data_IF_468359642309
#
_entry.id   IF_468359642309
#
_cell.length_a   1.000
_cell.length_b   1.000
_cell.length_c   1.000
_cell.angle_alpha   90.00
_cell.angle_beta   90.00
_cell.angle_gamma   90.00
#
_symmetry.space_group_name_H-M   'P 1'
#
loop_
_entity.id
_entity.type
_entity.pdbx_description
1 polymer ?
#
# COMPACT_ATOMS: atom_id res chain seq x y z
N UNK A 1 27.80 -2.16 -63.61
CA UNK A 1 26.73 -2.72 -64.76
C UNK A 1 26.07 -1.43 -65.07
N UNK A 2 26.01 -0.92 -66.16
CA UNK A 2 24.90 0.55 -66.34
C UNK A 2 24.06 1.11 -65.21
N UNK A 3 24.05 2.27 -65.79
CA UNK A 3 23.61 3.42 -65.61
C UNK A 3 22.27 3.47 -66.48
N UNK A 4 21.10 3.88 -66.26
CA UNK A 4 20.27 5.05 -67.08
C UNK A 4 18.74 5.36 -66.64
N UNK A 5 18.64 5.91 -66.31
CA UNK A 5 17.18 6.85 -66.77
C UNK A 5 15.91 6.88 -67.82
N UNK A 6 15.00 6.97 -67.83
CA UNK A 6 14.24 7.58 -68.49
C UNK A 6 13.06 8.26 -67.65
N UNK A 7 12.58 9.29 -67.86
CA UNK A 7 11.57 10.36 -67.24
C UNK A 7 9.96 10.45 -68.37
N UNK A 8 9.08 10.99 -67.94
CA UNK A 8 7.93 11.65 -68.98
C UNK A 8 7.04 10.73 -69.61
N UNK A 9 5.57 11.00 -69.66
CA UNK A 9 5.24 11.91 -68.85
C UNK A 9 3.15 11.61 -69.30
N UNK A 10 2.55 12.14 -68.77
CA UNK A 10 0.85 13.03 -69.39
C UNK A 10 -0.21 11.88 -68.83
N UNK A 11 -0.92 12.66 -68.46
CA UNK A 11 -1.93 13.93 -67.50
C UNK A 11 -2.65 13.79 -66.99
N UNK A 12 -3.51 15.06 -66.70
CA UNK A 12 -4.32 15.53 -65.29
C UNK A 12 -5.30 14.84 -65.27
N UNK A 13 -6.28 14.57 -64.23
CA UNK A 13 -7.44 14.50 -63.79
C UNK A 13 -7.67 15.41 -62.07
N UNK A 14 -7.77 16.22 -62.29
CA UNK A 14 -8.22 16.98 -60.77
C UNK A 14 -9.44 17.28 -60.64
N UNK A 15 -10.21 16.36 -59.31
CA UNK A 15 -11.23 16.87 -58.72
C UNK A 15 -11.53 16.42 -57.62
N UNK A 16 -12.01 16.97 -56.63
CA UNK A 16 -13.14 16.24 -55.66
C UNK A 16 -12.77 15.59 -54.78
N UNK A 17 -12.38 16.71 -53.14
CA UNK A 17 -11.83 15.98 -51.68
C UNK A 17 -12.75 14.99 -51.16
N UNK A 18 -12.41 13.74 -50.56
CA UNK A 18 -13.35 14.11 -48.81
C UNK A 18 -12.03 13.44 -47.91
N UNK A 19 -12.06 13.36 -46.80
CA UNK A 19 -10.74 12.81 -46.19
C UNK A 19 -11.38 11.67 -45.71
N UNK A 20 -10.47 10.81 -45.72
CA UNK A 20 -10.74 9.30 -45.37
C UNK A 20 -11.35 9.62 -43.83
N UNK A 21 -12.10 8.83 -43.21
CA UNK A 21 -12.13 8.63 -41.75
C UNK A 21 -11.13 8.24 -41.58
N UNK A 22 -10.38 8.48 -40.41
CA UNK A 22 -9.38 7.60 -39.15
C UNK A 22 -10.38 6.65 -38.75
N UNK A 23 -9.92 5.84 -37.88
CA UNK A 23 -10.32 5.07 -37.04
C UNK A 23 -11.07 5.69 -36.16
N UNK A 24 -12.63 5.48 -35.96
CA UNK A 24 -13.61 5.78 -34.83
C UNK A 24 -12.43 5.09 -34.03
N UNK A 25 -12.29 6.03 -32.27
CA UNK A 25 -12.02 5.84 -31.26
C UNK A 25 -13.49 5.36 -31.11
N UNK A 26 -14.03 3.93 -30.35
CA UNK A 26 -14.70 3.60 -29.02
C UNK A 26 -14.49 4.09 -27.95
N UNK A 27 -14.64 4.54 -26.85
CA UNK A 27 -14.50 4.90 -25.59
C UNK A 27 -13.35 3.45 -24.93
N UNK A 28 -12.64 4.26 -23.85
CA UNK A 28 -12.48 2.76 -23.01
C UNK A 28 -13.72 2.69 -22.52
N UNK A 29 -14.12 1.50 -22.15
CA UNK A 29 -15.21 0.92 -21.11
C UNK A 29 -14.61 0.70 -19.69
N UNK A 30 -14.33 2.06 -18.98
CA UNK A 30 -13.92 1.84 -17.84
C UNK A 30 -14.91 1.62 -16.81
N UNK A 31 -14.36 -0.21 -16.56
CA UNK A 31 -14.43 -0.74 -15.07
C UNK A 31 -13.92 0.01 -14.18
N UNK A 32 -14.63 0.52 -12.75
CA UNK A 32 -14.08 0.79 -11.81
C UNK A 32 -13.91 -0.30 -10.92
N UNK A 33 -12.91 -0.17 -10.47
CA UNK A 33 -12.21 -1.25 -9.12
C UNK A 33 -13.14 -1.11 -8.16
N UNK A 34 -13.91 -1.52 -7.38
CA UNK A 34 -14.57 -1.48 -6.16
C UNK A 34 -14.13 -2.34 -5.13
N UNK A 35 -13.72 -1.94 -3.87
CA UNK A 35 -14.10 -3.33 -2.91
C UNK A 35 -15.14 -2.98 -2.26
N UNK A 36 -15.79 -4.15 -2.21
CA UNK A 36 -17.29 -5.17 -1.83
C UNK A 36 -16.98 -5.63 -0.08
N UNK A 37 -17.62 -5.25 0.63
CA UNK A 37 -17.37 -5.95 2.23
C UNK A 37 -18.74 -6.98 1.81
N UNK A 38 -18.38 -8.26 2.20
CA UNK A 38 -19.66 -9.30 2.48
C UNK A 38 -20.68 -8.79 3.08
N UNK A 39 -22.23 -8.97 2.44
CA UNK A 39 -22.97 -8.53 2.95
C UNK A 39 -23.64 -8.60 4.31
N UNK A 40 -23.71 -7.38 5.36
CA UNK A 40 -24.53 -7.98 6.43
C UNK A 40 -26.14 -8.12 5.81
N UNK A 41 -26.22 -8.91 6.78
CA UNK A 41 -27.49 -9.61 7.16
C UNK A 41 -28.36 -8.68 6.97
N UNK A 42 -29.49 -8.33 6.03
CA UNK A 42 -31.00 -7.37 5.55
C UNK A 42 -31.32 -6.98 6.92
N UNK A 43 -31.14 -5.75 7.33
CA UNK A 43 -32.22 -4.88 8.52
C UNK A 43 -33.49 -4.57 7.85
N UNK A 44 -34.46 -5.33 7.41
CA UNK A 44 -35.89 -4.68 7.36
C UNK A 44 -36.47 -3.45 7.63
N UNK A 45 -36.97 -2.86 6.53
CA UNK A 45 -37.32 -1.68 6.94
C UNK A 45 -39.05 -1.55 7.66
N UNK A 46 -38.45 -0.42 8.76
CA UNK A 46 -39.84 0.23 9.38
C UNK A 46 -39.51 1.16 9.06
N UNK A 47 -40.53 2.37 8.60
CA UNK A 47 -40.34 3.70 8.48
C UNK A 47 -41.43 4.38 9.25
N UNK A 48 -41.30 5.30 10.19
CA UNK A 48 -42.21 6.09 11.06
C UNK A 48 -41.64 7.48 10.20
N UNK A 49 -42.87 8.49 10.26
CA UNK A 49 -42.64 9.68 9.23
C UNK A 49 -42.32 10.83 10.27
N UNK A 50 -41.88 11.85 9.87
CA UNK A 50 -41.07 13.20 10.02
C UNK A 50 -42.98 13.81 10.33
N UNK A 51 -42.43 14.74 11.14
CA UNK A 51 -43.40 15.95 11.46
C UNK A 51 -42.64 17.28 11.61
N UNK A 52 -42.85 18.15 10.84
CA UNK A 52 -42.12 19.79 10.97
C UNK A 52 -42.76 20.88 11.85
N UNK A 53 -42.46 21.32 12.36
CA UNK A 53 -42.78 23.37 12.10
C UNK A 53 -41.90 23.57 13.52
N UNK A 54 -40.92 25.06 13.00
CA UNK A 54 -41.08 25.94 13.12
C UNK A 54 -40.92 26.77 15.31
N UNK A 55 -39.53 27.26 15.36
CA UNK A 55 -40.03 28.95 15.70
C UNK A 55 -38.40 29.85 15.92
N UNK A 56 -38.64 31.16 15.73
CA UNK A 56 -37.37 32.27 15.64
C UNK A 56 -37.33 32.15 17.07
N UNK A 57 -35.63 32.87 16.85
CA UNK A 57 -35.09 33.80 18.06
C UNK A 57 -35.90 35.27 17.67
N UNK A 58 -36.26 36.19 18.81
CA UNK A 58 -35.96 37.99 18.49
C UNK A 58 -34.23 38.10 18.86
N UNK A 59 -34.33 39.42 18.42
CA UNK A 59 -32.94 40.17 18.14
C UNK A 59 -32.64 41.16 19.59
N UNK A 60 -31.76 41.06 19.86
CA UNK A 60 -31.32 42.75 20.30
C UNK A 60 -31.15 42.79 22.40
N UNK A 61 -30.28 43.43 23.05
CA UNK A 61 -29.06 44.63 22.17
C UNK A 61 -27.54 43.90 23.05
N UNK A 62 -26.97 44.07 22.30
CA UNK A 62 -25.15 44.22 22.98
C UNK A 62 -24.79 45.30 23.96
N UNK A 63 -24.26 44.70 25.34
CA UNK A 63 -23.26 45.27 25.80
C UNK A 63 -21.94 44.58 26.80
N UNK A 64 -20.94 44.99 26.30
CA UNK A 64 -19.70 45.10 27.47
C UNK A 64 -18.46 43.77 26.93
N UNK A 65 -17.64 44.54 26.11
CA UNK A 65 -16.32 43.58 26.37
C UNK A 65 -15.83 43.82 27.75
N UNK A 66 -15.82 42.39 27.74
CA UNK A 66 -15.20 41.60 29.14
C UNK A 66 -14.12 40.93 28.43
N UNK A 67 -12.26 40.58 29.17
CA UNK A 67 -11.29 40.13 28.78
C UNK A 67 -11.72 38.31 28.44
N UNK A 68 -11.56 38.07 27.20
CA UNK A 68 -11.45 36.80 27.21
C UNK A 68 -10.81 36.13 28.20
N UNK A 69 -11.18 34.82 28.85
CA UNK A 69 -10.12 34.27 30.24
C UNK A 69 -9.11 33.71 28.91
N UNK A 70 -8.01 33.80 28.75
CA UNK A 70 -6.98 33.20 28.20
C UNK A 70 -6.95 31.60 28.50
N UNK A 71 -7.04 31.05 27.17
CA UNK A 71 -7.45 29.19 27.30
C UNK A 71 -6.33 28.64 28.51
N UNK A 72 -6.11 27.75 29.34
CA UNK A 72 -5.27 27.00 29.90
C UNK A 72 -4.31 26.93 29.11
N UNK A 73 -2.80 27.31 29.45
CA UNK A 73 -1.70 27.28 28.72
C UNK A 73 -1.90 25.40 29.00
N UNK A 74 -1.28 24.99 27.62
CA UNK A 74 -0.78 23.47 27.28
C UNK A 74 0.19 23.08 28.87
N UNK A 75 -0.66 21.94 29.05
CA UNK A 75 0.24 21.22 30.09
C UNK A 75 1.61 20.98 29.88
N UNK A 76 2.70 21.09 30.32
CA UNK A 76 4.17 20.84 29.72
C UNK A 76 4.04 19.87 29.78
N UNK A 77 4.56 19.38 28.41
CA UNK A 77 5.22 18.21 27.57
C UNK A 77 5.91 17.32 28.25
N UNK A 78 5.26 16.29 28.79
CA UNK A 78 6.08 15.43 29.56
C UNK A 78 7.24 14.54 28.43
N UNK A 79 8.90 14.47 29.36
CA UNK A 79 9.61 13.73 27.98
C UNK A 79 9.22 12.63 27.76
N UNK A 80 9.56 12.33 26.39
CA UNK A 80 9.30 10.79 25.59
C UNK A 80 9.37 9.86 26.49
N UNK A 81 8.94 9.07 26.72
CA UNK A 81 9.69 7.79 27.00
C UNK A 81 8.94 6.24 26.11
N UNK A 82 9.42 4.87 25.85
CA UNK A 82 9.08 3.73 25.09
C UNK A 82 7.67 3.66 25.88
N UNK A 83 7.41 4.06 27.12
CA UNK A 83 5.98 3.49 27.94
C UNK A 83 5.16 4.53 28.37
N UNK A 84 5.75 5.91 27.68
CA UNK A 84 4.92 7.37 27.67
C UNK A 84 2.96 7.74 27.10
N UNK A 85 3.09 6.32 26.38
CA UNK A 85 1.95 6.35 25.71
C UNK A 85 0.78 5.72 26.79
N UNK A 86 1.33 4.96 27.61
CA UNK A 86 0.66 4.26 28.78
C UNK A 86 -0.92 5.19 29.38
N UNK A 87 0.14 6.69 29.36
CA UNK A 87 -0.82 8.02 30.09
C UNK A 87 -1.78 8.43 29.43
N UNK A 88 -1.93 7.69 28.08
CA UNK A 88 -2.71 8.74 27.23
C UNK A 88 -4.09 7.53 27.15
N UNK A 89 -5.55 7.75 26.53
CA UNK A 89 -6.50 7.03 25.71
C UNK A 89 -5.62 6.07 24.65
N UNK A 90 -5.73 4.62 24.66
CA UNK A 90 -5.50 3.77 23.89
C UNK A 90 -7.09 3.26 23.21
N UNK A 91 -7.01 3.23 21.96
CA UNK A 91 -8.00 2.55 21.42
C UNK A 91 -7.70 1.32 20.60
N UNK A 92 -8.62 0.58 20.18
CA UNK A 92 -8.84 -0.88 19.39
C UNK A 92 -7.57 -1.93 20.84
N UNK A 93 -7.34 -1.53 21.19
CA UNK A 93 -6.19 -2.41 22.24
C UNK A 93 -7.21 -3.54 23.28
N UNK A 94 -7.22 -4.80 22.67
CA UNK A 94 -7.81 -6.03 23.47
C UNK A 94 -7.60 -6.18 25.11
N UNK A 95 -8.68 -6.46 25.53
CA UNK A 95 -7.91 -7.11 27.23
C UNK A 95 -8.07 -8.24 27.37
N UNK A 96 -6.62 -8.92 28.04
CA UNK A 96 -6.09 -9.89 28.10
C UNK A 96 -6.53 -10.62 29.49
N UNK A 97 -6.64 -11.44 29.76
CA UNK A 97 -7.94 -11.97 31.22
C UNK A 97 -6.62 -12.61 31.73
N UNK A 98 -5.19 -12.25 31.71
CA UNK A 98 -4.40 -12.61 32.37
C UNK A 98 -3.03 -11.84 32.33
N UNK A 99 -2.93 -10.67 33.30
CA UNK A 99 -1.93 -9.51 33.43
C UNK A 99 -0.44 -9.94 33.49
N UNK A 100 -0.60 -11.22 34.43
CA UNK A 100 1.07 -11.39 34.55
C UNK A 100 1.40 -12.32 33.12
N UNK A 101 0.76 -13.32 32.73
CA UNK A 101 0.59 -13.57 31.11
C UNK A 101 1.09 -12.94 30.21
N UNK A 102 0.62 -12.03 30.41
CA UNK A 102 1.03 -10.67 29.09
C UNK A 102 2.33 -10.28 29.73
N UNK A 103 2.40 -9.71 30.71
CA UNK A 103 3.87 -9.26 31.03
C UNK A 103 4.89 -10.18 31.18
N UNK A 104 4.94 -11.54 31.16
CA UNK A 104 5.70 -12.78 30.69
C UNK A 104 6.50 -12.43 29.34
N UNK A 105 4.91 -12.65 28.29
CA UNK A 105 5.15 -13.00 27.19
C UNK A 105 6.27 -11.41 26.58
N UNK A 106 5.16 -10.33 26.95
CA UNK A 106 5.86 -8.82 26.99
C UNK A 106 7.64 -9.03 27.00
N UNK A 107 7.98 -9.66 28.17
CA UNK A 107 9.54 -9.44 28.86
C UNK A 107 10.23 -10.19 27.77
N UNK A 108 9.71 -11.63 27.55
CA UNK A 108 10.38 -12.67 26.37
C UNK A 108 10.56 -11.96 24.88
N UNK A 109 9.68 -10.61 24.46
CA UNK A 109 9.78 -10.59 23.12
C UNK A 109 10.69 -9.45 23.27
N UNK A 110 10.65 -8.79 24.71
CA UNK A 110 12.07 -8.35 24.71
C UNK A 110 13.36 -8.25 24.59
N UNK A 111 13.23 -9.57 25.18
CA UNK A 111 15.04 -10.14 24.91
C UNK A 111 15.16 -10.53 23.80
N UNK A 112 14.08 -10.79 22.90
CA UNK A 112 14.52 -11.04 21.04
C UNK A 112 15.50 -9.86 20.59
N UNK A 113 15.73 -10.87 19.37
CA UNK A 113 16.40 -9.92 18.61
C UNK A 113 15.84 -8.79 17.85
N UNK A 114 15.85 -8.17 17.88
CA UNK A 114 15.15 -6.74 16.50
C UNK A 114 14.81 -7.69 15.13
N UNK A 115 13.79 -7.07 14.75
CA UNK A 115 12.99 -8.34 13.73
C UNK A 115 14.03 -7.56 12.25
N UNK A 116 14.17 -5.64 12.30
CA UNK A 116 14.98 -4.67 12.02
C UNK A 116 16.05 -3.79 12.14
N UNK A 117 17.43 -3.64 11.39
CA UNK A 117 18.02 -2.81 12.02
C UNK A 117 17.65 -1.49 12.22
N UNK A 118 18.10 -0.77 13.09
CA UNK A 118 17.69 1.03 13.19
C UNK A 118 18.37 1.67 11.47
N UNK A 119 19.87 1.45 11.40
CA UNK A 119 19.76 1.96 10.01
C UNK A 119 20.01 1.67 8.86
N UNK A 120 18.65 0.56 8.64
CA UNK A 120 17.52 -0.14 7.43
C UNK A 120 16.48 0.77 7.66
N UNK A 121 16.32 1.25 8.87
CA UNK A 121 15.04 2.15 8.79
C UNK A 121 15.34 3.88 8.59
N UNK A 122 16.53 4.36 8.63
CA UNK A 122 17.21 5.29 8.12
C UNK A 122 17.39 5.31 6.68
N UNK A 123 17.89 4.03 6.30
CA UNK A 123 18.13 4.34 4.80
C UNK A 123 16.76 4.32 3.70
N UNK A 124 15.19 3.61 4.22
CA UNK A 124 14.52 3.55 4.26
C UNK A 124 13.80 5.30 4.06
N UNK A 125 14.40 6.16 4.96
CA UNK A 125 14.32 7.38 5.23
C UNK A 125 14.45 8.65 4.58
N UNK A 126 15.86 8.25 4.29
CA UNK A 126 16.36 8.75 3.17
C UNK A 126 15.92 8.77 1.32
N UNK A 127 15.50 7.16 1.67
CA UNK A 127 14.62 7.04 0.45
C UNK A 127 13.24 7.46 0.25
N UNK A 128 12.49 8.03 1.32
CA UNK A 128 11.37 8.61 1.05
C UNK A 128 11.19 10.09 1.16
N UNK A 129 12.64 10.50 1.38
CA UNK A 129 12.95 11.91 1.32
C UNK A 129 13.00 12.22 -0.04
N UNK A 130 13.60 11.35 -0.79
CA UNK A 130 13.69 11.30 -2.78
C UNK A 130 12.38 11.37 -2.96
N UNK A 131 11.34 10.55 -2.87
CA UNK A 131 10.32 10.33 -3.11
C UNK A 131 9.23 11.43 -2.85
N UNK A 132 9.34 11.96 -1.62
CA UNK A 132 8.81 13.39 -1.11
C UNK A 132 9.09 14.34 -2.07
N UNK A 133 10.95 14.48 -2.87
CA UNK A 133 10.98 15.37 -3.34
C UNK A 133 11.11 15.11 -5.05
N UNK A 134 9.88 13.92 -5.31
CA UNK A 134 9.69 13.37 -6.55
C UNK A 134 10.86 13.07 -7.67
N UNK A 135 11.68 12.48 -6.71
CA UNK A 135 12.70 11.96 -7.52
C UNK A 135 13.21 10.67 -7.57
N UNK A 136 11.88 9.72 -6.30
CA UNK A 136 11.43 8.60 -6.54
C UNK A 136 10.02 8.54 -6.37
N UNK A 137 9.35 7.03 -6.04
CA UNK A 137 7.83 6.74 -5.77
C UNK A 137 7.96 5.74 -5.00
N UNK A 138 7.18 6.11 -4.10
CA UNK A 138 6.94 5.07 -2.91
C UNK A 138 5.57 3.98 -3.51
N UNK A 139 6.09 2.44 -3.82
CA UNK A 139 5.16 1.22 -3.64
C UNK A 139 5.36 0.58 -2.48
N UNK A 140 3.76 1.09 -1.62
CA UNK A 140 3.75 0.14 -0.32
C UNK A 140 2.50 -0.63 -0.93
N UNK A 141 2.68 -2.24 -0.57
CA UNK A 141 1.84 -2.64 -0.61
C UNK A 141 1.57 -4.52 0.11
N UNK A 142 0.79 -4.93 0.13
CA UNK A 142 0.99 -6.22 0.67
C UNK A 142 -0.83 -6.60 1.24
N UNK A 143 -0.54 -7.58 2.23
CA UNK A 143 -2.03 -8.40 2.54
C UNK A 143 -2.95 -7.38 3.70
N UNK A 144 -3.92 -7.46 3.54
CA UNK A 144 -4.71 -6.33 4.59
C UNK A 144 -3.94 -7.11 5.83
N UNK A 145 -4.45 -8.24 6.36
CA UNK A 145 -4.06 -8.84 7.95
C UNK A 145 -2.93 -10.37 7.24
N UNK A 146 -1.63 -10.55 7.87
CA UNK A 146 -1.01 -11.88 7.52
C UNK A 146 -2.04 -12.78 8.30
N UNK A 147 -1.98 -14.04 8.39
CA UNK A 147 -2.44 -15.01 8.96
C UNK A 147 -1.43 -16.00 9.37
N UNK A 148 -1.88 -16.67 10.52
CA UNK A 148 -1.11 -18.01 10.66
C UNK A 148 -1.22 -18.84 9.67
N UNK A 149 -2.51 -19.36 9.36
CA UNK A 149 -2.98 -20.59 8.51
C UNK A 149 -2.03 -20.01 7.53
N UNK A 150 -2.17 -18.74 6.49
CA UNK A 150 -1.28 -18.83 5.24
C UNK A 150 -0.19 -18.73 5.28
N UNK A 151 0.77 -19.26 6.28
CA UNK A 151 2.01 -18.90 6.38
C UNK A 151 3.06 -20.31 5.75
N UNK A 152 3.37 -20.06 4.58
CA UNK A 152 4.42 -20.68 3.57
C UNK A 152 4.72 -19.62 2.54
N UNK A 153 5.91 -20.22 1.97
CA UNK A 153 6.71 -19.30 1.66
C UNK A 153 6.46 -19.60 0.03
N UNK A 154 5.00 -19.90 -0.65
CA UNK A 154 4.80 -19.94 -1.70
C UNK A 154 3.38 -18.19 -1.85
N UNK A 155 3.00 -18.06 -0.84
CA UNK A 155 2.40 -16.82 -0.22
C UNK A 155 3.59 -15.70 -0.38
N UNK A 156 4.30 -15.91 0.27
CA UNK A 156 5.70 -14.37 0.60
C UNK A 156 6.09 -14.23 -1.05
N UNK A 157 6.36 -15.37 -1.81
CA UNK A 157 6.98 -15.33 -2.77
C UNK A 157 6.43 -14.49 -4.07
N UNK A 158 5.29 -14.90 -3.55
CA UNK A 158 3.96 -14.97 -4.83
C UNK A 158 3.40 -12.60 -5.12
N UNK A 159 3.28 -12.85 -3.12
CA UNK A 159 3.41 -11.13 -3.09
C UNK A 159 4.30 -10.40 -2.98
N UNK A 160 5.22 -10.85 -2.90
CA UNK A 160 6.97 -10.20 -3.40
C UNK A 160 7.24 -10.21 -4.55
N UNK A 161 6.46 -11.24 -5.71
CA UNK A 161 6.56 -11.26 -7.25
C UNK A 161 5.77 -9.93 -7.60
N UNK A 162 4.41 -10.25 -7.39
CA UNK A 162 3.82 -9.06 -7.64
C UNK A 162 4.17 -7.16 -6.96
N UNK A 163 4.87 -7.03 -5.86
CA UNK A 163 5.46 -5.79 -5.50
C UNK A 163 6.15 -5.66 -6.91
N UNK A 164 7.23 -6.72 -6.95
CA UNK A 164 7.97 -6.69 -8.06
C UNK A 164 7.66 -6.32 -9.92
N UNK A 165 7.00 -7.14 -10.11
CA UNK A 165 6.14 -6.54 -10.99
C UNK A 165 5.63 -5.16 -11.74
N UNK A 166 4.74 -4.76 -10.54
CA UNK A 166 4.26 -3.36 -10.03
C UNK A 166 5.51 -2.48 -9.95
N UNK A 167 6.65 -2.52 -9.67
CA UNK A 167 7.69 -1.50 -9.85
C UNK A 167 8.39 -1.89 -10.89
N UNK A 168 8.39 -2.89 -11.61
CA UNK A 168 8.93 -2.21 -12.94
C UNK A 168 8.36 -1.98 -13.51
N UNK A 169 6.57 -2.03 -13.98
CA UNK A 169 6.00 -1.34 -14.84
C UNK A 169 6.04 0.57 -14.23
N UNK A 170 6.27 0.45 -12.72
CA UNK A 170 6.35 2.25 -12.24
C UNK A 170 7.64 2.47 -12.76
N UNK A 171 8.94 1.83 -12.56
CA UNK A 171 10.30 2.25 -12.93
C UNK A 171 10.22 2.53 -14.52
N UNK A 172 9.76 2.08 -15.61
CA UNK A 172 9.55 1.67 -16.76
C UNK A 172 8.74 3.19 -16.97
N UNK A 173 7.34 3.23 -16.71
CA UNK A 173 6.88 3.93 -17.43
C UNK A 173 6.87 5.38 -17.09
N UNK A 174 7.49 5.81 -15.95
CA UNK A 174 7.42 7.02 -14.35
C UNK A 174 8.78 7.91 -14.80
N UNK A 175 9.65 6.25 -15.51
CA UNK A 175 11.00 6.90 -15.59
C UNK A 175 12.31 7.17 -13.97
N UNK A 176 11.54 6.59 -13.40
CA UNK A 176 11.87 7.32 -11.70
C UNK A 176 12.07 6.11 -11.11
N UNK A 177 13.23 6.10 -9.54
CA UNK A 177 13.17 4.93 -8.91
C UNK A 177 11.49 4.79 -8.18
N UNK A 178 11.42 3.13 -7.49
CA UNK A 178 10.43 3.03 -6.91
C UNK A 178 11.01 2.28 -5.63
N UNK A 179 10.59 2.78 -4.29
CA UNK A 179 10.75 2.46 -3.17
C UNK A 179 9.65 0.98 -2.93
N UNK A 180 10.49 -0.08 -2.38
CA UNK A 180 9.64 -1.34 -2.25
C UNK A 180 9.24 -1.40 -0.60
N UNK A 181 7.62 -1.45 -0.33
CA UNK A 181 7.70 -1.54 0.86
C UNK A 181 6.51 -2.74 1.09
N UNK A 182 6.94 -3.94 1.49
CA UNK A 182 5.88 -5.07 1.79
C UNK A 182 4.89 -4.32 3.57
N UNK A 183 3.66 -4.80 3.33
CA UNK A 183 2.74 -5.37 3.91
C UNK A 183 2.71 -6.60 4.93
N UNK A 184 4.16 -6.69 5.22
CA UNK A 184 4.92 -7.80 5.08
C UNK A 184 5.47 -8.53 6.48
N UNK A 185 5.77 -9.39 7.35
CA UNK A 185 6.13 -9.57 8.47
C UNK A 185 5.85 -8.52 9.41
N UNK A 186 4.26 -8.67 9.93
CA UNK A 186 4.02 -7.62 10.90
C UNK A 186 2.86 -7.61 11.08
N UNK A 187 2.13 -7.38 9.74
CA UNK A 187 1.07 -7.00 9.51
C UNK A 187 -0.41 -8.10 9.85
N UNK A 188 -0.51 -8.59 11.40
CA UNK A 188 -1.55 -9.25 12.12
C UNK A 188 -2.32 -8.57 12.71
N UNK A 189 -2.38 -7.73 13.29
CA UNK A 189 -3.40 -6.97 13.62
C UNK A 189 -4.02 -6.07 13.41
N UNK A 190 -5.48 -6.00 13.62
CA UNK A 190 -6.85 -5.55 12.72
C UNK A 190 -7.75 -4.53 14.28
N UNK A 191 -7.84 -3.13 13.52
CA UNK A 191 -8.67 -2.40 13.93
C UNK A 191 -10.33 -3.01 14.04
N UNK A 192 -10.78 -2.69 14.85
CA UNK A 192 -12.59 -3.65 14.30
C UNK A 192 -13.79 -2.40 14.62
N UNK A 193 -14.56 -2.34 13.67
CA UNK A 193 -15.67 -0.89 14.02
C UNK A 193 -16.17 -1.43 15.37
N UNK A 194 -16.58 -2.64 15.79
CA UNK A 194 -17.91 -3.27 16.61
C UNK A 194 -16.61 -4.15 18.17
N UNK A 195 -16.56 -4.14 18.82
CA UNK A 195 -15.89 -5.20 19.92
C UNK A 195 -16.35 -6.16 19.99
N UNK A 196 -17.60 -6.81 19.39
CA UNK A 196 -18.25 -8.12 19.62
C UNK A 196 -18.81 -8.04 18.49
N UNK A 197 -18.76 -9.44 17.78
CA UNK A 197 -19.04 -9.95 16.48
C UNK A 197 -21.12 -11.11 17.40
N UNK A 198 -22.22 -10.90 16.55
CA UNK A 198 -22.84 -11.78 16.38
C UNK A 198 -23.16 -12.93 15.71
N UNK A 199 -23.33 -13.73 15.67
CA UNK A 199 -24.15 -14.84 14.49
C UNK A 199 -24.55 -15.61 15.49
N UNK A 200 -26.07 -15.82 14.97
CA UNK A 200 -26.99 -17.05 14.95
C UNK A 200 -27.01 -16.20 16.97
N UNK A 201 -27.51 -15.43 16.95
CA UNK A 201 -27.98 -14.82 18.54
C UNK A 201 -26.73 -14.99 19.05
N UNK A 202 -25.63 -15.78 19.06
CA UNK A 202 -24.23 -16.04 19.67
C UNK A 202 -23.38 -14.83 19.76
N UNK A 203 -22.81 -13.84 21.04
CA UNK A 203 -22.28 -12.81 20.75
C UNK A 203 -20.74 -13.16 21.55
N UNK A 204 -19.70 -12.84 20.45
CA UNK A 204 -18.51 -13.49 21.13
C UNK A 204 -17.40 -12.15 20.67
N UNK A 205 -16.28 -11.61 20.73
CA UNK A 205 -15.47 -10.90 20.68
C UNK A 205 -14.47 -10.51 19.27
N UNK A 206 -14.81 -9.67 18.72
CA UNK A 206 -14.35 -9.70 17.55
C UNK A 206 -13.11 -10.42 16.82
N UNK A 207 -13.02 -11.09 15.76
CA UNK A 207 -11.74 -11.14 15.27
C UNK A 207 -10.87 -9.91 15.48
N UNK A 208 -9.16 -9.80 16.06
CA UNK A 208 -9.04 -8.27 15.60
C UNK A 208 -7.56 -8.62 15.43
N UNK A 209 -7.30 -9.78 14.65
CA UNK A 209 -6.11 -10.57 14.30
C UNK A 209 -5.30 -11.58 14.68
N UNK A 210 -4.44 -12.34 14.24
CA UNK A 210 -3.96 -13.35 14.49
C UNK A 210 -2.78 -13.38 15.49
N UNK A 211 -1.90 -12.40 16.14
CA UNK A 211 -1.58 -11.91 16.91
C UNK A 211 -2.23 -11.36 18.49
N UNK A 212 -3.61 -11.35 18.43
CA UNK A 212 -4.28 -11.18 19.45
C UNK A 212 -5.31 -12.24 19.67
N UNK A 213 -6.08 -12.85 18.86
CA UNK A 213 -7.08 -13.89 18.65
C UNK A 213 -7.30 -14.49 17.36
N UNK A 214 -8.24 -15.80 17.64
CA UNK A 214 -8.04 -16.52 16.15
C UNK A 214 -9.44 -16.07 15.89
N UNK A 215 -9.74 -17.04 14.49
CA UNK A 215 -10.54 -16.09 13.63
C UNK A 215 -12.14 -17.27 13.52
N UNK A 216 -12.05 -18.16 14.22
CA UNK A 216 -12.75 -19.18 13.92
C UNK A 216 -14.03 -18.74 15.21
N UNK A 217 -14.97 -18.75 15.31
CA UNK A 217 -16.49 -18.12 15.80
C UNK A 217 -16.77 -19.28 16.82
N UNK A 218 -15.69 -19.33 17.80
CA UNK A 218 -16.05 -19.96 19.19
C UNK A 218 -15.43 -19.37 20.44
N UNK A 219 -15.59 -19.69 21.55
CA UNK A 219 -15.27 -18.64 22.80
C UNK A 219 -14.16 -18.68 23.37
N UNK A 220 -13.38 -20.31 22.67
CA UNK A 220 -11.96 -20.23 22.79
C UNK A 220 -10.79 -19.69 21.72
N UNK A 221 -11.22 -19.52 20.72
CA UNK A 221 -10.42 -18.85 19.71
C UNK A 221 -10.94 -17.14 19.74
N UNK A 222 -11.76 -16.76 20.41
CA UNK A 222 -11.93 -15.37 20.28
C UNK A 222 -11.07 -14.77 21.96
N UNK A 223 -11.15 -15.32 22.80
CA UNK A 223 -10.89 -14.83 23.94
C UNK A 223 -9.10 -14.31 23.04
N UNK A 224 -8.73 -13.87 24.05
CA UNK A 224 -7.39 -12.93 23.34
C UNK A 224 -6.40 -13.48 24.14
N UNK A 225 -5.38 -13.85 23.30
CA UNK A 225 -4.24 -14.78 24.16
C UNK A 225 -2.46 -14.09 23.90
N UNK A 226 -2.10 -13.63 24.64
CA UNK A 226 -0.59 -12.88 24.69
C UNK A 226 -0.16 -14.37 23.83
N UNK A 227 0.18 -15.19 24.38
CA UNK A 227 1.70 -16.50 23.44
C UNK A 227 1.47 -16.11 21.87
N UNK A 228 0.22 -15.59 21.34
CA UNK A 228 0.13 -15.50 19.93
C UNK A 228 1.12 -14.32 19.26
N UNK A 229 1.51 -13.47 20.21
CA UNK A 229 2.33 -12.04 19.85
C UNK A 229 3.67 -13.37 19.65
N UNK A 230 4.58 -14.26 20.76
CA UNK A 230 5.04 -14.90 20.51
C UNK A 230 5.68 -15.42 19.30
N UNK A 231 4.01 -15.84 18.39
CA UNK A 231 4.16 -16.56 17.18
C UNK A 231 4.31 -15.41 16.11
N UNK A 232 3.36 -14.43 16.31
CA UNK A 232 3.25 -13.08 15.71
C UNK A 232 5.07 -12.72 15.31
N UNK A 233 6.12 -12.82 16.46
CA UNK A 233 7.00 -12.32 15.80
C UNK A 233 8.00 -13.32 14.84
N UNK A 234 7.98 -14.94 15.96
CA UNK A 234 8.34 -16.03 15.06
C UNK A 234 8.23 -15.61 13.48
N UNK A 235 6.69 -15.75 12.82
CA UNK A 235 6.52 -15.54 11.74
C UNK A 235 6.99 -14.55 10.92
N UNK A 236 7.02 -13.33 11.92
CA UNK A 236 7.84 -12.06 11.44
C UNK A 236 9.10 -12.20 10.62
N UNK A 237 10.17 -12.74 11.61
CA UNK A 237 11.37 -13.24 11.37
C UNK A 237 11.53 -14.14 10.34
N UNK A 238 11.09 -15.25 10.28
CA UNK A 238 10.77 -15.96 9.26
C UNK A 238 10.41 -15.51 8.26
N UNK A 239 9.34 -14.72 7.81
CA UNK A 239 9.23 -13.86 6.68
C UNK A 239 9.91 -13.12 6.34
N UNK A 240 10.49 -12.28 7.43
CA UNK A 240 11.57 -11.15 6.80
C UNK A 240 12.45 -11.81 5.82
N UNK A 241 13.35 -13.11 6.59
CA UNK A 241 14.44 -13.52 6.36
C UNK A 241 14.45 -14.24 4.90
N UNK A 242 13.12 -14.83 4.84
CA UNK A 242 12.82 -15.22 3.21
C UNK A 242 12.43 -14.07 2.07
N UNK A 243 12.49 -12.97 2.83
CA UNK A 243 12.01 -11.95 1.82
C UNK A 243 13.64 -11.00 1.46
N UNK A 244 14.17 -11.42 2.31
CA UNK A 244 16.05 -10.87 2.24
C UNK A 244 16.56 -12.01 1.05
N UNK A 245 16.17 -13.24 1.43
CA UNK A 245 16.81 -14.10 0.50
C UNK A 245 16.32 -13.91 -1.05
N UNK A 246 15.23 -13.53 -0.87
CA UNK A 246 14.52 -12.89 -2.55
C UNK A 246 15.12 -12.05 -2.95
N UNK A 247 15.47 -10.94 -1.91
CA UNK A 247 15.57 -9.65 -2.47
C UNK A 247 16.98 -9.37 -2.69
N UNK A 248 18.04 -10.01 -2.24
CA UNK A 248 19.56 -10.48 -2.93
C UNK A 248 20.10 -11.81 -3.28
N UNK A 249 19.23 -12.53 -3.11
CA UNK A 249 19.82 -13.87 -3.69
C UNK A 249 19.38 -14.22 -5.40
N UNK A 250 19.46 -12.84 -5.65
CA UNK A 250 19.09 -13.51 -7.25
C UNK A 250 17.47 -13.46 -7.96
N UNK A 251 16.76 -13.42 -7.24
CA UNK A 251 15.23 -13.62 -7.52
C UNK A 251 14.83 -12.42 -8.13
N UNK A 252 15.12 -10.85 -6.82
CA UNK A 252 14.44 -10.12 -7.73
C UNK A 252 15.48 -9.53 -8.97
N UNK A 253 16.70 -10.18 -9.07
CA UNK A 253 17.40 -9.83 -10.76
C UNK A 253 16.62 -9.04 -11.66
N UNK A 254 17.13 -7.88 -12.03
CA UNK A 254 15.81 -7.49 -13.24
C UNK A 254 15.71 -8.02 -14.78
N UNK A 255 16.89 -9.15 -14.66
CA UNK A 255 16.74 -9.84 -16.12
C UNK A 255 15.76 -10.96 -15.97
N UNK A 256 14.92 -10.99 -14.48
CA UNK A 256 14.51 -12.13 -14.55
C UNK A 256 12.73 -11.73 -14.61
N UNK A 257 12.76 -10.19 -14.88
CA UNK A 257 11.12 -9.50 -15.26
C UNK A 257 10.22 -10.39 -15.82
N UNK A 258 10.75 -11.09 -17.02
CA UNK A 258 9.95 -12.18 -17.81
C UNK A 258 9.23 -13.53 -17.18
N UNK A 259 10.35 -13.52 -15.96
CA UNK A 259 9.81 -14.64 -15.01
C UNK A 259 9.18 -14.66 -14.24
N UNK A 260 8.62 -13.40 -13.65
CA UNK A 260 8.07 -12.81 -12.97
C UNK A 260 6.86 -13.08 -13.21
N UNK A 261 5.66 -13.41 -14.58
CA UNK A 261 4.25 -13.79 -14.76
C UNK A 261 4.33 -14.59 -13.80
N UNK A 262 2.90 -14.54 -13.66
CA UNK A 262 1.88 -15.41 -12.82
C UNK A 262 1.59 -16.24 -13.81
N UNK A 263 1.33 -17.42 -13.84
CA UNK A 263 0.48 -18.36 -14.89
C UNK A 263 -1.41 -18.07 -14.92
N UNK A 264 -1.64 -17.12 -13.54
CA UNK A 264 -3.31 -17.13 -13.76
C UNK A 264 -3.29 -15.68 -14.61
N UNK A 265 -1.97 -14.69 -14.79
CA UNK A 265 -2.02 -13.59 -15.32
C UNK A 265 -1.84 -13.58 -17.03
N UNK A 266 -1.64 -15.22 -17.26
CA UNK A 266 -1.63 -15.31 -18.69
C UNK A 266 -3.26 -15.83 -19.43
N UNK A 267 -3.51 -15.09 -20.52
CA UNK A 267 -4.55 -14.65 -21.21
C UNK A 267 -5.47 -13.53 -20.53
N UNK A 268 -4.87 -12.56 -20.08
CA UNK A 268 -5.55 -11.40 -19.96
C UNK A 268 -4.69 -10.28 -20.66
N UNK A 269 -5.57 -9.11 -20.89
CA UNK A 269 -5.00 -7.82 -21.71
C UNK A 269 -4.02 -7.44 -20.11
N UNK A 270 -4.00 -7.24 -19.63
CA UNK A 270 -2.83 -6.54 -18.60
C UNK A 270 -1.65 -7.32 -18.39
N UNK A 271 -1.54 -9.04 -18.36
CA UNK A 271 -0.69 -9.91 -18.46
C UNK A 271 -0.08 -9.61 -20.32
N UNK A 272 -0.80 -9.44 -21.20
CA UNK A 272 -0.45 -9.27 -22.74
C UNK A 272 0.26 -8.03 -22.63
N UNK A 273 0.16 -6.36 -21.91
CA UNK A 273 0.82 -5.19 -21.55
C UNK A 273 1.81 -5.51 -20.88
N UNK A 274 1.62 -6.39 -19.71
CA UNK A 274 3.23 -6.64 -19.10
C UNK A 274 4.04 -7.42 -19.82
N UNK A 275 3.76 -8.26 -20.51
CA UNK A 275 4.74 -8.99 -21.67
C UNK A 275 5.33 -8.56 -22.44
N UNK A 276 4.83 -7.21 -23.20
CA UNK A 276 5.05 -6.42 -24.39
C UNK A 276 6.49 -5.26 -23.36
N UNK A 277 5.76 -4.71 -21.63
CA UNK A 277 6.82 -4.13 -20.99
C UNK A 277 8.30 -4.75 -20.46
N UNK A 278 7.83 -6.63 -20.57
CA UNK A 278 8.89 -7.11 -19.95
C UNK A 278 10.09 -7.38 -21.37
N UNK A 279 9.16 -7.50 -22.56
CA UNK A 279 9.92 -7.28 -23.80
C UNK A 279 10.94 -5.89 -23.95
N UNK A 280 10.44 -4.88 -23.67
CA UNK A 280 11.28 -3.40 -23.65
C UNK A 280 12.18 -3.50 -22.66
N UNK A 281 11.72 -3.89 -21.52
CA UNK A 281 12.71 -4.02 -20.27
C UNK A 281 14.30 -5.14 -20.76
N UNK A 282 13.72 -5.89 -21.68
CA UNK A 282 14.66 -6.52 -22.13
C UNK A 282 15.44 -6.49 -23.03
N UNK A 283 14.79 -5.62 -23.92
CA UNK A 283 15.22 -4.65 -25.28
C UNK A 283 16.98 -3.91 -24.52
N UNK A 284 15.94 -2.97 -23.74
CA UNK A 284 16.78 -2.00 -23.18
C UNK A 284 17.95 -2.69 -22.35
N UNK A 285 17.81 -3.60 -21.63
CA UNK A 285 18.91 -4.35 -20.82
C UNK A 285 19.97 -4.54 -22.05
N UNK A 286 19.70 -5.15 -22.62
CA UNK A 286 20.41 -5.28 -24.03
C UNK A 286 21.06 -4.45 -24.56
N UNK A 287 20.85 -3.09 -24.39
CA UNK A 287 21.61 -1.64 -25.16
C UNK A 287 22.35 -1.65 -24.01
N UNK A 288 22.01 -1.48 -22.65
CA UNK A 288 22.77 -1.32 -21.86
C UNK A 288 23.80 -1.97 -21.96
N UNK A 289 23.72 -3.26 -21.91
CA UNK A 289 25.04 -4.32 -22.29
C UNK A 289 25.84 -4.51 -23.30
N UNK A 290 25.03 -4.00 -24.29
CA UNK A 290 25.89 -3.41 -25.43
C UNK A 290 26.85 -2.05 -25.57
N UNK A 291 26.44 -1.13 -24.68
CA UNK A 291 26.65 0.56 -24.45
C UNK A 291 28.19 -0.05 -23.37
N UNK A 292 28.11 -0.92 -22.72
CA UNK A 292 29.89 -1.22 -21.79
C UNK A 292 29.14 -1.47 -20.11
N UNK A 293 27.83 -1.15 -19.97
CA UNK A 293 26.51 -1.24 -18.78
C UNK A 293 26.90 -2.94 -18.61
N UNK A 294 27.76 -3.27 -17.16
CA UNK A 294 27.85 -4.52 -17.29
C UNK A 294 27.05 -4.64 -16.26
N UNK A 295 25.78 -5.56 -16.75
CA UNK A 295 24.73 -6.34 -15.97
C UNK A 295 25.05 -7.07 -15.00
N UNK A 296 26.57 -7.36 -14.29
CA UNK A 296 26.16 -7.96 -13.35
C UNK A 296 27.16 -7.38 -12.13
N UNK A 297 26.27 -5.88 -12.22
CA UNK A 297 26.65 -5.16 -11.06
C UNK A 297 25.46 -4.93 -10.29
N UNK A 298 25.82 -5.24 -8.87
CA UNK A 298 24.94 -5.55 -7.72
C UNK A 298 23.52 -4.81 -7.81
N UNK A 299 23.07 -3.66 -8.14
CA UNK A 299 21.82 -2.85 -8.66
C UNK A 299 21.08 -3.62 -9.22
N UNK A 300 21.45 -4.20 -10.61
CA UNK A 300 20.79 -5.28 -11.08
C UNK A 300 19.68 -6.84 -11.15
N UNK A 301 20.95 -6.96 -9.74
CA UNK A 301 20.48 -8.05 -9.33
C UNK A 301 20.52 -8.63 -8.18
N UNK A 302 19.97 -7.59 -7.29
CA UNK A 302 19.71 -7.47 -5.91
C UNK A 302 18.37 -6.22 -5.88
N UNK A 303 17.51 -6.13 -5.27
CA UNK A 303 16.91 -5.02 -4.60
C UNK A 303 16.80 -4.40 -3.39
N UNK A 304 16.38 -3.29 -3.05
CA UNK A 304 16.17 -2.98 -1.21
C UNK A 304 14.76 -3.18 -1.49
N UNK A 305 14.59 -4.02 -0.08
CA UNK A 305 12.74 -4.13 0.06
C UNK A 305 12.71 -4.04 1.28
N UNK A 306 11.65 -3.35 2.15
CA UNK A 306 11.45 -2.58 3.28
C UNK A 306 10.62 -3.73 3.82
N UNK A 307 9.63 -3.68 5.31
CA UNK A 307 8.50 -4.26 5.77
C UNK A 307 8.13 -2.79 6.48
N UNK A 308 6.87 -3.64 6.62
CA UNK A 308 5.83 -2.32 7.00
C UNK A 308 4.57 -2.85 8.11
N UNK A 309 3.92 -2.25 9.29
CA UNK A 309 2.11 -2.39 9.39
C UNK A 309 1.76 -1.59 10.20
N UNK A 310 0.44 -1.55 10.57
CA UNK A 310 -0.13 -0.75 11.74
C UNK A 310 0.48 -0.64 12.76
N UNK A 311 0.71 0.11 13.37
CA UNK A 311 1.28 0.21 14.95
C UNK A 311 -0.10 0.08 15.76
N UNK A 312 -0.39 -0.64 16.20
CA UNK A 312 -2.15 -0.84 16.33
C UNK A 312 -1.51 -1.91 18.07
N UNK A 313 -0.99 -2.75 17.93
CA UNK A 313 -0.77 -3.72 19.47
C UNK A 313 0.32 -2.97 20.24
N UNK A 314 0.09 -1.70 21.01
CA UNK A 314 1.45 -1.26 21.12
C UNK A 314 1.97 -2.07 22.45
N UNK A 315 1.47 -3.19 23.10
CA UNK A 315 2.75 -3.69 24.06
C UNK A 315 3.70 -4.63 23.11
N UNK A 316 2.87 -4.70 22.23
CA UNK A 316 3.64 -5.79 21.09
C UNK A 316 4.99 -4.82 20.49
N UNK A 317 5.25 -3.74 20.28
CA UNK A 317 5.60 -2.46 19.67
C UNK A 317 6.50 -1.72 20.71
N UNK A 318 6.40 -1.87 21.58
CA UNK A 318 6.92 -1.60 22.61
C UNK A 318 7.98 -2.45 22.99
N UNK A 319 7.68 -3.86 23.03
CA UNK A 319 8.57 -4.89 22.79
C UNK A 319 9.71 -5.16 22.46
N UNK A 320 9.67 -4.53 21.10
CA UNK A 320 10.54 -4.85 19.97
C UNK A 320 10.92 -3.33 20.07
N UNK A 321 11.07 -2.03 20.36
CA UNK A 321 11.02 -0.96 20.20
C UNK A 321 12.80 -0.83 21.22
N UNK A 322 13.89 -0.32 20.26
CA UNK A 322 15.47 -0.48 20.47
C UNK A 322 16.08 1.26 20.79
N UNK A 323 16.72 1.13 21.49
CA UNK A 323 17.45 2.52 21.60
C UNK A 323 18.61 2.11 20.55
N UNK A 324 18.94 3.34 19.12
CA UNK A 324 19.67 2.74 18.30
C UNK A 324 21.68 3.09 19.17
N UNK A 325 22.48 2.35 19.13
CA UNK A 325 23.58 2.76 19.71
C UNK A 325 24.30 3.81 19.05
N UNK A 326 24.43 3.82 17.81
CA UNK A 326 24.86 5.26 16.87
C UNK A 326 24.35 6.53 16.96
N UNK A 327 23.11 6.51 17.26
CA UNK A 327 22.36 7.72 17.22
C UNK A 327 21.67 8.61 18.61
N UNK A 328 21.57 6.98 19.93
CA UNK A 328 20.60 7.40 20.78
C UNK A 328 19.49 7.48 20.66
N UNK A 329 18.68 7.57 19.31
CA UNK A 329 17.20 7.73 19.00
C UNK A 329 16.59 6.32 19.31
N UNK A 330 15.71 5.97 19.74
CA UNK A 330 14.63 5.53 19.70
C UNK A 330 13.75 4.43 18.31
N UNK A 331 13.66 3.23 18.06
CA UNK A 331 13.53 2.62 16.49
C UNK A 331 12.63 1.58 17.00
N UNK A 332 11.11 1.21 16.57
CA UNK A 332 10.53 0.48 16.44
C UNK A 332 10.75 -0.81 15.39
N UNK A 333 11.72 -1.84 15.97
CA UNK A 333 12.75 -2.55 15.40
C UNK A 333 11.42 -3.69 14.73
N UNK A 334 10.21 -3.45 14.86
CA UNK A 334 9.41 -4.78 14.74
C UNK A 334 9.54 -4.59 13.24
N UNK A 335 9.40 -3.19 12.96
CA UNK A 335 9.24 -2.72 10.85
C UNK A 335 10.41 -1.53 10.61
N UNK A 336 10.44 -1.86 9.05
CA UNK A 336 11.05 -0.59 9.23
C UNK A 336 10.66 0.89 8.89
N UNK A 337 8.97 0.54 8.44
CA UNK A 337 8.03 2.17 8.57
C UNK A 337 6.52 1.20 9.40
N UNK A 338 6.47 2.32 10.06
CA UNK A 338 5.30 2.20 10.42
C UNK A 338 3.43 3.11 10.48
N UNK A 339 2.37 2.82 10.22
CA UNK A 339 1.79 3.96 10.13
C UNK A 339 0.64 3.98 10.81
N UNK A 340 -0.14 4.92 11.33
CA UNK A 340 -1.06 5.10 11.98
C UNK A 340 -2.52 4.70 11.38
N UNK A 341 -3.55 3.63 12.15
CA UNK A 341 -4.64 3.61 11.62
C UNK A 341 -5.51 4.59 11.24
N UNK A 342 -6.99 4.63 10.79
CA UNK A 342 -8.20 5.46 11.02
C UNK A 342 -8.63 6.00 12.18
N UNK A 343 -8.33 4.73 13.02
CA UNK A 343 -9.38 4.47 14.29
C UNK A 343 -8.48 5.16 15.31
N UNK A 344 -7.27 5.00 14.90
CA UNK A 344 -6.83 5.04 16.27
C UNK A 344 -5.29 6.72 15.99
N UNK A 345 -5.20 7.13 15.00
CA UNK A 345 -5.07 8.64 15.21
C UNK A 345 -5.33 9.93 15.52
N UNK A 346 -6.12 9.57 17.01
CA UNK A 346 -6.62 10.78 17.66
C UNK A 346 -4.92 11.54 17.79
N UNK A 347 -5.41 12.85 17.76
CA UNK A 347 -3.87 13.45 18.26
C UNK A 347 -3.41 13.52 19.54
N UNK A 348 -4.33 13.29 20.33
CA UNK A 348 -4.05 13.05 21.78
C UNK A 348 -3.93 11.35 22.27
N UNK A 349 -4.27 10.68 21.24
CA UNK A 349 -4.27 9.03 21.33
C UNK A 349 -2.30 8.80 21.93
N UNK A 350 -2.62 7.52 22.55
CA UNK A 350 -1.61 6.90 22.98
C UNK A 350 -0.50 6.12 21.89
N UNK A 351 -1.80 5.76 20.35
CA UNK A 351 -0.83 5.44 18.94
C UNK A 351 0.11 6.40 18.72
N UNK A 352 -0.55 8.01 18.32
CA UNK A 352 0.12 9.34 17.93
C UNK A 352 0.95 9.65 19.18
N UNK A 353 1.15 9.27 20.73
CA UNK A 353 2.34 9.46 21.45
C UNK A 353 3.19 8.51 21.37
N UNK A 354 2.94 7.11 21.14
CA UNK A 354 4.15 6.19 20.46
C UNK A 354 4.74 6.41 19.89
N UNK A 355 3.71 6.79 18.50
CA UNK A 355 5.11 7.12 17.30
C UNK A 355 5.77 8.62 17.47
N UNK A 356 5.30 9.54 17.73
CA UNK A 356 6.30 10.91 18.16
C UNK A 356 7.88 10.84 18.30
N UNK A 357 7.69 9.23 18.81
CA UNK A 357 9.41 9.37 19.48
C UNK A 357 9.83 8.39 19.52
N UNK A 358 9.24 7.53 18.48
CA UNK A 358 10.32 6.72 17.55
C UNK A 358 10.64 7.09 16.33
N UNK A 359 12.35 7.23 15.67
CA UNK A 359 12.39 7.87 14.59
C UNK A 359 12.13 7.10 13.17
N UNK A 360 10.80 5.84 13.15
CA UNK A 360 11.35 5.29 12.26
C UNK A 360 10.64 6.07 11.33
N UNK A 361 10.53 5.67 9.84
CA UNK A 361 9.27 6.45 8.98
C UNK A 361 7.78 6.35 9.10
N UNK A 362 6.81 7.13 8.56
CA UNK A 362 5.93 6.88 9.44
C UNK A 362 4.37 6.89 8.46
N UNK A 363 3.48 7.09 7.65
CA UNK A 363 2.38 6.70 7.03
C UNK A 363 1.10 7.05 7.72
N UNK A 364 0.34 7.88 6.60
CA UNK A 364 -1.32 8.04 7.26
C UNK A 364 -1.54 7.67 6.22
N UNK A 365 -3.42 7.21 6.20
CA UNK A 365 -3.95 6.22 5.04
C UNK A 365 -5.17 7.50 4.41
N UNK A 366 -4.97 7.43 2.76
CA UNK A 366 -5.71 8.08 2.04
C UNK A 366 -6.02 7.43 0.76
N UNK A 367 -7.22 8.14 -0.08
CA UNK A 367 -7.43 7.58 -1.14
C UNK A 367 -6.57 8.14 -2.48
N UNK A 368 -6.61 7.15 -3.58
CA UNK A 368 -5.51 7.21 -4.82
C UNK A 368 -6.43 8.21 -5.98
N UNK A 369 -7.74 7.90 -5.88
CA UNK A 369 -7.87 9.28 -7.48
C UNK A 369 -8.00 10.17 -6.64
N UNK A 370 -8.51 10.96 -5.48
CA UNK A 370 -8.63 12.27 -5.17
C UNK A 370 -6.95 12.36 -4.83
N UNK A 371 -6.39 11.91 -4.79
CA UNK A 371 -5.12 11.92 -4.44
C UNK A 371 -4.18 12.85 -5.41
N UNK A 372 -4.34 12.15 -7.11
CA UNK A 372 -3.41 12.69 -7.80
C UNK A 372 -4.30 13.41 -8.09
N UNK A 373 -5.70 13.94 -8.82
CA UNK A 373 -5.80 15.23 -9.14
C UNK A 373 -5.93 16.47 -7.83
N UNK A 374 -6.10 16.01 -6.89
CA UNK A 374 -5.27 17.10 -6.02
C UNK A 374 -4.19 17.73 -6.33
N UNK A 375 -3.34 16.64 -6.32
CA UNK A 375 -1.56 17.14 -6.46
C UNK A 375 -1.55 17.29 -7.82
N UNK A 376 -2.07 17.42 -8.91
CA UNK A 376 -1.92 18.13 -9.99
C UNK A 376 -2.53 19.13 -10.24
N UNK A 377 -3.49 19.65 -9.11
CA UNK A 377 -4.16 21.13 -8.93
C UNK A 377 -3.11 21.93 -8.34
N UNK A 378 -2.72 21.26 -6.97
CA UNK A 378 -1.71 22.03 -5.72
C UNK A 378 -0.51 22.27 -6.57
N UNK A 379 -0.20 21.74 -7.73
CA UNK A 379 1.13 21.46 -7.93
C UNK A 379 2.44 20.65 -7.49
N UNK A 380 1.60 20.09 -6.12
CA UNK A 380 2.44 19.27 -5.25
C UNK A 380 2.72 18.11 -5.83
N UNK A 381 3.61 17.29 -5.03
CA UNK A 381 4.24 15.94 -5.82
C UNK A 381 3.65 14.59 -5.26
N UNK A 382 2.96 14.12 -6.18
CA UNK A 382 2.34 12.43 -5.59
C UNK A 382 3.25 11.62 -5.26
N UNK A 383 3.97 11.70 -3.94
CA UNK A 383 5.52 10.75 -3.40
C UNK A 383 4.90 9.64 -3.32
N UNK A 384 3.79 8.31 -3.66
CA UNK A 384 3.43 7.39 -3.81
C UNK A 384 2.15 6.80 -3.46
N UNK A 385 1.88 5.01 -3.15
CA UNK A 385 0.56 4.92 -2.85
C UNK A 385 0.92 3.58 -2.03
N UNK A 386 -0.28 3.35 -1.31
CA UNK A 386 -0.33 2.57 -0.74
C UNK A 386 -1.68 1.56 -0.10
N UNK A 387 -1.40 -0.05 -1.01
CA UNK A 387 -2.46 -0.46 -1.44
C UNK A 387 -2.65 -2.22 -0.76
N UNK A 388 -4.09 -2.52 -0.95
CA UNK A 388 -4.14 -4.17 -0.03
C UNK A 388 -4.09 -4.88 -1.00
N UNK A 389 -2.86 -5.97 -1.39
CA UNK A 389 -3.25 -7.15 -2.27
C UNK A 389 -2.40 -7.82 -1.94
N UNK A 390 -2.75 -8.95 -3.07
CA UNK A 390 -2.15 -10.23 -2.93
C UNK A 390 -1.60 -10.79 -4.22
N UNK A 391 -0.87 -11.83 -4.05
CA UNK A 391 -0.20 -12.89 -5.00
C UNK A 391 -1.34 -13.88 -5.68
N UNK A 392 -2.06 -14.16 -4.53
CA UNK A 392 -3.33 -14.93 -4.46
C UNK A 392 -3.84 -14.75 -5.75
N UNK A 393 -4.53 -15.78 -6.48
CA UNK A 393 -5.90 -15.53 -7.30
C UNK A 393 -7.29 -15.51 -6.62
N UNK A 394 -7.50 -14.47 -6.05
CA UNK A 394 -8.29 -13.67 -5.60
C UNK A 394 -9.87 -13.16 -6.46
N UNK A 395 -11.27 -13.56 -5.80
CA UNK A 395 -12.20 -12.56 -6.55
C UNK A 395 -12.33 -11.86 -4.98
N UNK A 396 -12.23 -10.53 -4.42
CA UNK A 396 -12.52 -9.77 -3.21
C UNK A 396 -12.47 -8.20 -3.48
N UNK A 397 -12.36 -8.04 -4.81
CA UNK A 397 -12.63 -6.98 -5.35
C UNK A 397 -13.47 -6.68 -6.95
N UNK A 398 -14.41 -6.11 -7.09
CA UNK A 398 -15.55 -5.91 -7.91
C UNK A 398 -14.67 -5.14 -8.95
N UNK A 399 -14.94 -5.35 -10.32
CA UNK A 399 -14.21 -4.61 -11.39
C UNK A 399 -12.85 -5.16 -11.76
N UNK A 400 -12.17 -4.44 -12.41
CA UNK A 400 -10.60 -4.06 -13.29
C UNK A 400 -11.03 -5.02 -14.34
N UNK A 401 -9.89 -5.66 -15.45
CA UNK A 401 -10.32 -6.11 -16.75
C UNK A 401 -11.33 -7.79 -17.00
N UNK A 402 -10.79 -7.86 -16.09
CA UNK A 402 -11.59 -9.59 -15.93
C UNK A 402 -13.05 -9.36 -15.26
N UNK A 403 -13.71 -8.27 -14.93
CA UNK A 403 -15.17 -8.15 -14.88
C UNK A 403 -14.91 -8.80 -13.71
N UNK A 404 -14.39 -8.91 -12.65
CA UNK A 404 -15.09 -9.48 -11.44
C UNK A 404 -16.54 -8.81 -11.21
N UNK A 405 -17.41 -9.88 -10.88
CA UNK A 405 -19.04 -9.53 -10.48
C UNK A 405 -19.20 -9.66 -9.39
N UNK A 406 -20.32 -9.21 -8.34
CA UNK A 406 -20.54 -9.64 -7.28
C UNK A 406 -20.87 -10.68 -7.06
N UNK A 407 -21.38 -11.80 -8.35
CA UNK A 407 -21.39 -13.55 -8.15
C UNK A 407 -20.25 -14.05 -7.95
N UNK A 408 -18.86 -13.43 -8.78
CA UNK A 408 -17.62 -13.87 -8.53
C UNK A 408 -17.02 -13.89 -7.09
N UNK A 409 -17.75 -13.16 -6.14
CA UNK A 409 -17.16 -12.74 -5.15
C UNK A 409 -17.33 -13.97 -4.02
N UNK A 410 -18.08 -14.93 -4.07
CA UNK A 410 -18.38 -16.45 -3.21
C UNK A 410 -17.08 -17.50 -3.57
N UNK A 411 -16.55 -17.19 -5.02
CA UNK A 411 -15.78 -18.15 -5.65
C UNK A 411 -14.79 -18.39 -4.45
N UNK A 412 -13.80 -17.23 -4.20
CA UNK A 412 -12.16 -16.72 -3.52
C UNK A 412 -11.85 -15.77 -2.41
N UNK A 413 -13.06 -15.16 -2.15
CA UNK A 413 -13.07 -14.69 -1.03
C UNK A 413 -12.60 -15.23 0.30
N UNK A 414 -10.98 -14.54 0.55
CA UNK A 414 -10.42 -15.75 1.55
C UNK A 414 -9.86 -14.21 2.59
N UNK A 415 -10.10 -13.23 2.66
CA UNK A 415 -9.53 -12.45 3.66
C UNK A 415 -10.71 -12.49 4.82
N UNK A 416 -10.48 -12.19 5.70
CA UNK A 416 -11.70 -11.94 6.87
C UNK A 416 -11.51 -10.40 7.18
N UNK A 417 -11.17 -9.74 6.52
CA UNK A 417 -10.69 -8.12 6.68
C UNK A 417 -11.04 -7.62 5.74
N UNK A 418 -10.25 -6.52 5.26
CA UNK A 418 -11.28 -5.69 3.97
C UNK A 418 -10.42 -6.48 2.99
N UNK A 419 -11.43 -6.08 1.58
CA UNK A 419 -10.82 -7.00 0.34
C UNK A 419 -9.65 -6.53 -0.40
N UNK A 420 -8.85 -7.55 -1.00
CA UNK A 420 -7.67 -6.98 -1.41
C UNK A 420 -7.60 -7.68 -3.01
N UNK A 421 -6.84 -6.12 -4.16
CA UNK A 421 -6.65 -6.46 -4.68
C UNK A 421 -5.93 -7.93 -5.59
N UNK A 422 -6.41 -8.48 -6.74
CA UNK A 422 -6.07 -9.57 -7.05
C UNK A 422 -4.38 -8.88 -7.82
N UNK A 423 -3.96 -10.08 -8.43
CA UNK A 423 -2.37 -9.44 -9.35
C UNK A 423 -2.51 -8.61 -10.54
N UNK A 424 -3.59 -9.47 -11.13
CA UNK A 424 -4.30 -8.25 -12.62
C UNK A 424 -4.59 -7.23 -12.02
N UNK A 425 -5.48 -7.06 -10.80
CA UNK A 425 -6.15 -5.48 -10.21
C UNK A 425 -4.75 -4.70 -10.06
N UNK A 426 -4.10 -5.35 -9.54
CA UNK A 426 -2.44 -4.50 -8.76
C UNK A 426 -2.32 -4.27 -10.19
N UNK A 427 -1.62 -4.83 -11.19
CA UNK A 427 -0.92 -4.79 -12.55
C UNK A 427 -1.83 -3.50 -13.07
N UNK A 428 -3.13 -3.71 -13.33
CA UNK A 428 -3.57 -2.29 -13.86
C UNK A 428 -3.35 -1.07 -13.27
N UNK A 429 -4.08 -1.22 -12.44
CA UNK A 429 -3.23 0.06 -11.12
C UNK A 429 -2.01 0.85 -11.15
N UNK A 430 -1.02 -0.18 -11.21
CA UNK A 430 0.15 -0.15 -11.76
C UNK A 430 0.16 0.95 -13.23
N UNK A 431 -0.12 0.51 -14.30
CA UNK A 431 -0.16 0.94 -15.53
C UNK A 431 -0.63 2.40 -15.45
N UNK A 432 -2.06 2.57 -15.08
CA UNK A 432 -2.72 3.81 -14.66
C UNK A 432 -1.53 4.55 -13.96
N UNK A 433 -0.86 4.09 -12.76
CA UNK A 433 -0.24 5.09 -12.11
C UNK A 433 0.72 5.71 -12.77
N UNK A 434 1.53 4.77 -13.68
CA UNK A 434 2.50 4.85 -14.58
C UNK A 434 2.12 6.00 -15.58
N UNK A 435 1.32 5.64 -16.49
CA UNK A 435 0.43 6.86 -17.31
C UNK A 435 0.35 8.31 -16.77
N UNK A 436 0.05 8.37 -15.41
CA UNK A 436 -0.19 9.56 -14.92
C UNK A 436 1.39 9.86 -14.32
N UNK A 437 2.18 9.54 -13.96
CA UNK A 437 3.63 10.12 -14.09
C UNK A 437 4.12 10.48 -14.75
N UNK A 438 4.34 9.55 -15.86
CA UNK A 438 4.75 9.98 -17.52
C UNK A 438 4.39 11.09 -18.36
N UNK A 439 2.63 11.45 -17.89
CA UNK A 439 2.23 12.55 -18.35
C UNK A 439 3.00 13.65 -18.02
N UNK A 440 2.57 13.94 -15.99
CA UNK A 440 3.18 14.62 -15.67
C UNK A 440 4.80 15.31 -15.62
N UNK A 441 5.75 14.20 -15.93
CA UNK A 441 6.99 14.45 -16.08
C UNK A 441 6.90 14.76 -17.50
N UNK A 442 6.73 14.82 -18.65
CA UNK A 442 7.03 15.27 -20.00
C UNK A 442 6.37 16.63 -19.59
N UNK A 443 5.14 17.12 -19.00
CA UNK A 443 5.17 18.24 -19.02
C UNK A 443 5.34 19.31 -17.98
N UNK A 444 6.36 18.45 -17.02
CA UNK A 444 7.48 19.61 -16.32
C UNK A 444 8.07 19.79 -17.43
N UNK A 445 9.14 18.92 -18.25
CA UNK A 445 10.17 18.65 -19.14
C UNK A 445 9.44 19.67 -20.56
N UNK A 446 8.23 19.68 -20.56
CA UNK A 446 8.15 21.06 -21.76
C UNK A 446 8.27 22.42 -21.31
N UNK A 447 8.02 22.59 -20.06
CA UNK A 447 8.60 24.22 -19.48
C UNK A 447 9.93 24.20 -19.77
N UNK A 448 11.20 23.47 -19.67
CA UNK A 448 12.19 23.51 -19.49
C UNK A 448 13.36 23.36 -20.71
N UNK A 449 13.17 22.51 -21.41
CA UNK A 449 13.64 22.50 -22.77
C UNK A 449 13.43 21.58 -24.11
N UNK A 450 12.61 22.16 -25.37
CA UNK A 450 12.20 21.12 -26.28
C UNK A 450 12.52 20.26 -26.76
N UNK A 451 12.55 18.99 -25.93
CA UNK A 451 13.19 17.73 -26.82
C UNK A 451 11.79 16.95 -26.66
N UNK A 452 12.02 16.36 -28.15
CA UNK A 452 10.34 15.31 -28.54
C UNK A 452 9.73 14.72 -27.60
N UNK A 453 9.17 14.01 -26.88
CA UNK A 453 7.86 13.48 -26.06
C UNK A 453 8.33 11.65 -27.15
N UNK A 454 9.11 11.04 -26.39
CA UNK A 454 8.84 9.54 -27.00
C UNK A 454 7.06 9.54 -27.13
N UNK A 455 7.36 8.87 -28.18
CA UNK A 455 5.60 8.34 -28.96
C UNK A 455 4.27 7.62 -27.77
N UNK A 456 3.19 7.80 -27.82
CA UNK A 456 2.63 6.86 -26.86
C UNK A 456 2.75 5.55 -26.77
N UNK A 457 2.67 5.19 -26.00
CA UNK A 457 2.33 3.99 -26.05
C UNK A 457 1.69 3.28 -27.47
N UNK A 458 2.49 2.75 -28.43
CA UNK A 458 1.29 2.48 -29.53
C UNK A 458 0.26 0.92 -29.25
N UNK A 459 -0.88 1.39 -29.34
CA UNK A 459 -2.15 0.44 -29.03
C UNK A 459 -2.34 -0.28 -30.04
#
# INVERSE_FOLDING_TARGET
MALATNAAAAAAAVSGGQPRRGPSFLPLSRHTIRAVHAAEPSKGHNSVPAAAKTSSPVVAPEKGTAPVPKAPAAAPSGKWAVDSWRTKKALQLPEYPNAAELESVLNTIEAFPPIVFAGEARRLEERLAEAAMGRAFLLQGGDCAESFKEFNGNNIRDTFRVLLQMSAVLMFGAQMPVIKVGRMAGQFAKPRSEAFEVRDGVKLPSYRGDNINGDAFDEKSRNPDPQRMIRAYAQSAATLNLLRAFATGGYAAMQRVTQWNLDFTDHSEQGDRYRELAHRVDEALGFMSAAGLTVDHPSMNSTEFWTSHECLLLPYEQALTRQDSTSGLFYDCSAHMLWVGERTRQLDGAHVEFLRGIANPLGIKAEVRAFFDVHEQEGSHPGGVHLEMTGQNVTECIGGSRTVTFDDLSDRYHTHCDPRLNASQSLELSFIIAERLRKRRIRSSSGLNGILPLPPFGL
#
